data_IF_183629957361
#
_entry.id   IF_183629957361
#
_cell.length_a   1.000
_cell.length_b   1.000
_cell.length_c   1.000
_cell.angle_alpha   90.00
_cell.angle_beta   90.00
_cell.angle_gamma   90.00
#
_symmetry.space_group_name_H-M   'P 1'
#
loop_
_entity.id
_entity.type
_entity.pdbx_description
1 polymer ?
#
# COMPACT_ATOMS: atom_id res chain seq x y z
N UNK A 1 66.37 -35.43 19.60
CA UNK A 1 65.78 -35.19 18.40
C UNK A 1 65.67 -33.72 17.67
N UNK A 2 66.65 -33.00 17.84
CA UNK A 2 67.39 -32.52 16.56
C UNK A 2 66.77 -31.82 15.80
N UNK A 3 66.87 -30.47 15.79
CA UNK A 3 67.48 -30.04 14.58
C UNK A 3 66.10 -29.31 13.62
N UNK A 4 66.41 -27.95 13.35
CA UNK A 4 67.55 -26.83 12.76
C UNK A 4 67.04 -25.52 12.65
N UNK A 5 67.23 -24.00 12.74
CA UNK A 5 67.92 -23.07 12.09
C UNK A 5 67.10 -23.05 10.39
N UNK A 6 66.77 -21.58 10.17
CA UNK A 6 67.67 -20.98 9.94
C UNK A 6 66.81 -19.67 9.47
N UNK A 7 67.02 -18.02 10.33
CA UNK A 7 67.25 -16.85 9.82
C UNK A 7 67.66 -16.71 8.45
N UNK A 8 67.67 -15.49 7.81
CA UNK A 8 67.63 -14.11 8.39
C UNK A 8 67.12 -12.80 7.46
N UNK A 9 67.50 -11.68 8.14
CA UNK A 9 67.89 -10.43 7.88
C UNK A 9 66.53 -9.43 7.16
N UNK A 10 66.79 -8.22 7.55
CA UNK A 10 67.60 -7.33 8.25
C UNK A 10 66.67 -5.71 8.64
N UNK A 11 67.59 -5.30 9.75
CA UNK A 11 67.88 -3.87 10.05
C UNK A 11 68.08 -3.10 9.19
N UNK A 12 67.46 -1.59 9.06
CA UNK A 12 67.58 -0.39 10.90
C UNK A 12 66.54 0.53 10.19
N UNK A 13 66.21 1.56 11.18
CA UNK A 13 66.79 1.94 12.48
C UNK A 13 66.81 3.32 11.75
N UNK A 14 66.16 3.91 12.82
CA UNK A 14 66.07 4.92 13.41
C UNK A 14 65.14 6.38 13.82
N UNK A 15 64.90 6.16 15.18
CA UNK A 15 64.64 8.00 16.13
C UNK A 15 64.12 8.91 15.02
N UNK A 16 63.42 9.22 15.72
CA UNK A 16 62.55 10.85 15.75
C UNK A 16 61.10 10.99 16.62
N UNK A 17 61.71 11.46 17.97
CA UNK A 17 60.46 11.83 19.12
C UNK A 17 59.95 13.70 18.16
N UNK A 18 58.97 14.24 18.13
CA UNK A 18 57.94 15.48 18.82
C UNK A 18 56.88 15.80 17.44
N UNK A 19 55.86 16.46 18.13
CA UNK A 19 54.43 16.87 18.04
C UNK A 19 54.33 17.40 16.59
N UNK A 20 53.10 17.07 15.91
CA UNK A 20 52.74 17.51 14.70
C UNK A 20 51.25 18.06 14.85
N UNK A 21 50.71 19.24 15.76
CA UNK A 21 49.13 19.18 15.59
C UNK A 21 49.20 19.65 14.00
N UNK A 22 48.07 19.16 13.63
CA UNK A 22 47.62 20.07 12.25
C UNK A 22 46.20 19.92 12.02
N UNK A 23 45.75 20.94 11.69
CA UNK A 23 44.14 20.89 12.09
C UNK A 23 43.47 20.52 10.39
N UNK A 24 42.65 19.28 10.48
CA UNK A 24 41.71 19.62 9.15
C UNK A 24 40.39 18.32 9.37
N UNK A 25 39.78 18.42 10.32
CA UNK A 25 38.48 18.12 10.59
C UNK A 25 37.56 19.09 10.47
N UNK A 26 37.33 20.49 10.69
CA UNK A 26 36.50 21.19 10.74
C UNK A 26 36.12 21.74 9.61
N UNK A 27 36.88 21.41 8.16
CA UNK A 27 36.41 22.31 7.03
C UNK A 27 35.19 21.41 6.46
N UNK A 28 35.32 20.21 6.48
CA UNK A 28 34.25 19.07 6.15
C UNK A 28 32.60 19.12 6.65
N UNK A 29 32.99 19.77 7.91
CA UNK A 29 31.54 19.93 8.94
C UNK A 29 30.93 21.04 8.00
N UNK A 30 31.73 22.16 7.96
CA UNK A 30 31.47 23.55 7.81
C UNK A 30 30.75 23.42 6.17
N UNK A 31 31.16 22.47 5.52
CA UNK A 31 30.35 22.47 4.07
C UNK A 31 29.22 21.68 3.91
N UNK A 32 29.18 21.06 4.94
CA UNK A 32 27.82 20.27 5.00
C UNK A 32 26.66 20.81 5.36
N UNK A 33 26.83 21.61 6.88
CA UNK A 33 25.81 23.08 6.91
C UNK A 33 25.70 23.83 6.22
N UNK A 34 26.46 24.29 4.99
CA UNK A 34 26.06 25.42 4.60
C UNK A 34 25.42 24.52 3.12
N UNK A 35 25.36 23.46 2.42
CA UNK A 35 24.77 22.94 1.58
C UNK A 35 23.31 22.24 2.61
N UNK A 36 23.35 21.97 3.63
CA UNK A 36 22.25 22.06 4.38
C UNK A 36 21.15 23.23 4.37
N UNK A 37 21.69 24.53 4.89
CA UNK A 37 21.21 25.52 4.43
C UNK A 37 20.90 26.31 2.78
N UNK A 38 21.37 25.79 2.70
CA UNK A 38 21.56 26.69 0.79
C UNK A 38 20.24 25.68 0.86
N UNK A 39 20.65 24.41 1.13
CA UNK A 39 19.17 23.12 0.25
C UNK A 39 17.66 23.76 0.81
N UNK A 40 17.47 24.00 2.25
CA UNK A 40 16.09 24.78 3.61
C UNK A 40 15.97 25.89 2.53
N UNK A 41 17.19 26.66 1.92
CA UNK A 41 16.92 27.98 1.40
C UNK A 41 15.94 27.77 0.22
N UNK A 42 16.64 26.78 -0.95
CA UNK A 42 16.22 25.98 -2.07
C UNK A 42 14.59 25.66 -1.87
N UNK A 43 14.48 24.81 -0.95
CA UNK A 43 12.99 24.54 -1.03
C UNK A 43 12.00 25.21 -0.44
N UNK A 44 12.78 26.55 0.25
CA UNK A 44 11.76 27.76 0.47
C UNK A 44 11.91 28.60 -1.33
N UNK A 45 12.17 28.55 -1.75
CA UNK A 45 12.19 29.51 -2.68
C UNK A 45 10.94 28.70 -3.79
N UNK A 46 11.77 27.30 -3.90
CA UNK A 46 10.67 26.20 -4.47
C UNK A 46 9.17 26.30 -4.50
N UNK A 47 9.25 26.29 -2.89
CA UNK A 47 7.51 26.45 -2.64
C UNK A 47 6.92 27.94 -2.72
N UNK A 48 7.72 29.22 -2.99
CA UNK A 48 7.30 30.41 -2.98
C UNK A 48 7.45 30.45 -4.38
N UNK A 49 7.82 30.43 -5.34
CA UNK A 49 7.62 30.27 -6.73
C UNK A 49 5.78 29.43 -7.23
N UNK A 50 6.15 28.28 -7.08
CA UNK A 50 4.65 27.22 -6.61
C UNK A 50 3.75 27.92 -6.46
N UNK A 51 3.85 28.64 -5.04
CA UNK A 51 2.70 29.40 -4.41
C UNK A 51 2.32 31.25 -5.63
N UNK A 52 3.18 31.70 -5.59
CA UNK A 52 2.98 33.05 -6.51
C UNK A 52 2.17 32.12 -7.61
N UNK A 53 2.54 31.33 -8.96
CA UNK A 53 2.37 31.11 -9.70
C UNK A 53 0.88 30.05 -9.45
N UNK A 54 0.55 29.39 -8.47
CA UNK A 54 -1.19 29.28 -8.08
C UNK A 54 -1.82 29.96 -7.87
N UNK A 55 -1.17 31.80 -7.21
CA UNK A 55 -2.07 32.37 -6.85
C UNK A 55 -2.34 33.55 -8.48
N UNK A 56 -1.97 33.32 -8.83
CA UNK A 56 -2.03 33.91 -10.65
C UNK A 56 -1.17 35.50 -10.36
N UNK A 57 -0.24 35.45 -9.56
CA UNK A 57 0.78 36.51 -9.78
C UNK A 57 1.79 36.30 -10.53
N UNK A 58 1.93 36.97 -11.84
CA UNK A 58 2.70 36.89 -12.58
C UNK A 58 4.07 37.97 -12.94
N UNK A 59 3.82 38.74 -12.01
CA UNK A 59 4.67 39.75 -11.57
C UNK A 59 5.62 39.51 -10.56
N UNK A 60 4.68 38.66 -9.72
CA UNK A 60 6.59 37.74 -8.41
C UNK A 60 6.41 36.67 -9.07
N UNK A 61 6.43 36.26 -10.15
CA UNK A 61 6.91 34.85 -11.07
C UNK A 61 7.99 35.57 -11.48
N UNK A 62 7.43 36.44 -11.91
CA UNK A 62 8.54 36.82 -13.37
C UNK A 62 10.05 37.61 -12.55
N UNK A 63 9.58 38.31 -11.27
CA UNK A 63 10.91 38.98 -10.19
C UNK A 63 11.58 37.65 -9.88
N UNK A 64 11.06 36.45 -9.38
CA UNK A 64 11.42 35.50 -8.84
C UNK A 64 12.67 35.07 -9.38
N UNK A 65 12.23 34.58 -10.87
CA UNK A 65 12.79 33.97 -12.21
C UNK A 65 14.01 35.57 -12.67
N UNK A 66 14.11 36.31 -12.64
CA UNK A 66 14.97 37.54 -12.67
C UNK A 66 15.98 37.21 -11.54
N UNK A 67 15.40 36.99 -10.31
CA UNK A 67 16.73 36.59 -9.63
C UNK A 67 17.44 35.40 -9.31
N UNK A 68 16.49 34.43 -9.69
CA UNK A 68 17.20 32.88 -10.06
C UNK A 68 16.33 32.26 -10.98
N UNK A 69 16.89 32.07 -12.35
CA UNK A 69 16.68 31.41 -13.43
C UNK A 69 16.19 30.16 -13.33
N UNK A 70 16.77 29.46 -12.23
CA UNK A 70 16.92 28.26 -12.23
C UNK A 70 15.53 27.83 -11.25
N UNK A 71 14.66 28.62 -10.89
CA UNK A 71 13.41 28.15 -10.06
C UNK A 71 12.01 27.84 -11.11
N UNK A 72 12.64 28.07 -12.23
CA UNK A 72 11.31 27.55 -13.61
C UNK A 72 11.34 26.20 -13.86
N UNK A 73 12.99 25.44 -13.46
CA UNK A 73 11.98 23.65 -13.35
C UNK A 73 12.40 23.56 -11.73
N UNK A 74 11.71 24.87 -10.83
CA UNK A 74 11.51 24.00 -9.55
C UNK A 74 10.46 22.63 -9.48
N UNK A 75 10.60 22.00 -8.62
CA UNK A 75 9.82 20.88 -8.15
C UNK A 75 9.19 21.04 -6.87
N UNK A 76 7.87 20.12 -6.62
CA UNK A 76 7.14 20.02 -5.98
C UNK A 76 7.69 18.75 -5.36
N UNK A 77 6.74 18.14 -4.03
CA UNK A 77 6.92 16.75 -3.71
C UNK A 77 6.38 15.81 -4.87
N UNK A 78 5.40 16.12 -5.60
CA UNK A 78 4.48 15.53 -6.63
C UNK A 78 5.38 15.45 -7.92
N UNK A 79 6.72 15.92 -7.87
CA UNK A 79 7.40 16.18 -9.01
C UNK A 79 6.93 17.41 -10.15
N UNK A 80 5.83 18.64 -9.31
CA UNK A 80 5.13 19.33 -10.09
C UNK A 80 5.96 20.56 -10.35
N UNK A 81 5.84 21.19 -11.84
CA UNK A 81 6.93 22.40 -11.93
C UNK A 81 5.56 23.31 -11.84
N UNK A 82 6.71 25.18 -11.33
CA UNK A 82 5.20 26.01 -11.57
C UNK A 82 4.17 26.39 -13.05
N UNK A 83 5.14 25.56 -14.34
CA UNK A 83 4.04 25.18 -15.61
C UNK A 83 2.50 24.65 -15.47
N UNK A 84 3.13 23.15 -14.16
CA UNK A 84 1.67 22.34 -13.93
C UNK A 84 0.90 22.91 -13.77
N UNK A 85 1.43 23.84 -12.23
CA UNK A 85 0.10 24.75 -11.53
C UNK A 85 -0.75 25.33 -12.33
N UNK A 86 0.03 26.62 -13.18
CA UNK A 86 -0.58 27.21 -13.69
C UNK A 86 -1.48 26.88 -14.88
N UNK A 87 -1.34 25.46 -15.63
CA UNK A 87 -1.77 25.17 -16.49
C UNK A 87 -3.24 24.00 -15.89
N UNK A 88 -3.37 23.99 -14.57
CA UNK A 88 -4.46 23.47 -13.95
C UNK A 88 -5.18 24.27 -13.72
N UNK A 89 -4.85 25.70 -13.45
CA UNK A 89 -5.51 26.50 -12.61
C UNK A 89 -5.85 27.49 -14.51
N UNK A 90 -5.27 27.48 -15.26
CA UNK A 90 -5.24 28.04 -16.34
C UNK A 90 -4.94 29.60 -16.31
N UNK A 91 -3.91 29.92 -15.59
CA UNK A 91 -3.19 30.88 -15.88
C UNK A 91 -2.18 31.42 -16.63
N UNK A 92 -3.07 32.05 -18.00
CA UNK A 92 -2.54 32.13 -19.10
C UNK A 92 -1.00 33.23 -18.43
N UNK A 93 -1.28 34.19 -18.12
CA UNK A 93 -0.16 35.02 -18.40
C UNK A 93 1.26 34.38 -17.25
N UNK A 94 0.62 33.78 -16.30
CA UNK A 94 2.25 33.38 -15.63
C UNK A 94 2.40 32.06 -16.21
N UNK A 95 1.61 31.20 -17.15
CA UNK A 95 2.13 30.50 -18.24
C UNK A 95 3.21 31.14 -19.19
N UNK A 96 2.79 31.96 -19.52
CA UNK A 96 3.48 32.87 -20.54
C UNK A 96 4.79 33.22 -20.27
N UNK A 97 4.86 33.83 -19.05
CA UNK A 97 6.34 34.32 -18.26
C UNK A 97 6.94 32.84 -17.92
N UNK A 98 6.39 31.84 -17.33
CA UNK A 98 7.36 30.52 -17.23
C UNK A 98 7.62 30.29 -18.50
N UNK A 99 7.17 29.90 -19.65
CA UNK A 99 7.28 29.43 -20.95
C UNK A 99 8.96 30.64 -21.79
N UNK A 100 8.88 31.82 -21.39
CA UNK A 100 9.36 32.81 -21.64
C UNK A 100 10.71 32.28 -21.27
N UNK A 101 10.93 31.99 -19.98
CA UNK A 101 11.86 31.38 -19.49
C UNK A 101 12.54 30.51 -19.73
N UNK A 102 11.77 29.31 -20.08
CA UNK A 102 12.42 28.17 -20.57
C UNK A 102 11.89 27.15 -19.62
N UNK A 103 10.52 27.29 -19.43
CA UNK A 103 10.02 26.04 -18.78
C UNK A 103 9.77 24.93 -20.12
N UNK A 104 10.01 23.54 -19.54
CA UNK A 104 9.51 22.74 -20.19
C UNK A 104 8.38 22.17 -20.54
N UNK A 105 7.97 22.62 -21.38
CA UNK A 105 6.09 22.19 -21.40
C UNK A 105 5.73 21.45 -21.57
N UNK A 106 6.79 20.08 -21.84
CA UNK A 106 6.08 18.94 -22.10
C UNK A 106 6.89 17.85 -20.33
N UNK A 107 7.60 18.93 -19.57
CA UNK A 107 8.41 18.11 -17.80
C UNK A 107 7.06 17.06 -17.43
N UNK A 108 7.34 15.78 -16.68
CA UNK A 108 5.85 15.13 -16.59
C UNK A 108 6.59 15.25 -14.71
N UNK A 109 5.31 15.29 -14.00
CA UNK A 109 4.76 14.93 -12.79
C UNK A 109 5.82 13.43 -12.57
N UNK A 110 4.77 13.72 -10.96
CA UNK A 110 5.01 11.64 -10.38
C UNK A 110 3.64 10.89 -11.22
N UNK A 111 2.55 11.29 -11.85
CA UNK A 111 2.02 10.62 -12.22
C UNK A 111 1.87 10.67 -14.12
N UNK A 112 3.06 11.18 -14.24
CA UNK A 112 4.21 11.32 -15.74
C UNK A 112 3.25 12.65 -16.23
N UNK A 113 2.14 12.78 -15.65
CA UNK A 113 1.40 14.01 -16.38
C UNK A 113 2.51 14.81 -16.73
N UNK A 114 1.89 15.70 -18.19
CA UNK A 114 2.47 17.04 -18.67
C UNK A 114 0.88 18.28 -18.72
N UNK A 115 1.83 19.61 -18.24
CA UNK A 115 1.05 20.65 -17.77
C UNK A 115 0.12 20.54 -18.82
N UNK A 116 0.03 20.18 -20.54
CA UNK A 116 -1.14 20.07 -21.24
C UNK A 116 -2.09 19.32 -20.54
N UNK A 117 -1.61 17.45 -20.26
CA UNK A 117 -2.49 16.88 -19.80
C UNK A 117 -3.37 17.62 -18.34
N UNK A 118 -2.66 18.34 -17.42
CA UNK A 118 -3.30 18.95 -16.55
C UNK A 118 -4.79 19.99 -16.94
N UNK A 119 -3.58 20.95 -18.18
CA UNK A 119 -5.00 21.65 -18.77
C UNK A 119 -6.44 21.20 -19.42
N UNK A 120 -6.18 19.88 -19.83
CA UNK A 120 -7.21 18.91 -20.31
C UNK A 120 -8.31 18.75 -19.40
N UNK A 121 -7.68 18.23 -18.50
CA UNK A 121 -8.37 17.42 -17.03
C UNK A 121 -9.36 18.61 -16.32
N UNK A 122 -8.96 19.41 -16.58
CA UNK A 122 -9.46 21.35 -15.57
C UNK A 122 -9.87 21.64 -16.58
N UNK A 123 -10.34 21.23 -18.38
CA UNK A 123 -10.79 21.89 -18.83
C UNK A 123 -10.97 23.53 -19.78
N UNK A 124 -9.43 23.71 -19.31
CA UNK A 124 -8.58 25.18 -19.52
C UNK A 124 -8.72 25.15 -21.20
N UNK A 125 -9.74 25.84 -21.85
CA UNK A 125 -9.28 25.86 -23.54
C UNK A 125 -8.51 26.69 -23.77
N UNK A 126 -8.22 27.69 -23.15
CA UNK A 126 -7.43 28.99 -23.47
C UNK A 126 -5.85 28.41 -23.13
N UNK A 127 -5.64 27.50 -22.03
CA UNK A 127 -4.63 27.13 -21.57
C UNK A 127 -3.80 26.04 -22.76
N UNK A 128 -5.07 25.29 -23.02
CA UNK A 128 -4.57 23.80 -23.92
C UNK A 128 -4.09 24.65 -24.99
N UNK A 129 -5.04 25.43 -25.97
CA UNK A 129 -4.64 26.41 -26.96
C UNK A 129 -3.32 27.17 -26.86
N UNK A 130 -2.65 27.67 -25.93
CA UNK A 130 -1.77 27.92 -25.35
C UNK A 130 -0.47 27.48 -25.68
N UNK A 131 -0.57 26.17 -24.74
CA UNK A 131 0.52 25.03 -24.52
C UNK A 131 0.65 24.21 -25.65
N UNK A 132 -0.72 23.84 -26.75
CA UNK A 132 -0.48 23.16 -28.08
C UNK A 132 0.35 24.00 -29.16
N UNK A 133 0.67 25.40 -28.87
CA UNK A 133 1.22 26.64 -29.39
C UNK A 133 2.42 26.46 -29.55
N UNK A 134 2.85 25.91 -28.16
CA UNK A 134 4.23 25.85 -27.81
C UNK A 134 5.06 24.13 -27.75
N UNK A 135 4.27 23.57 -29.02
CA UNK A 135 4.71 22.22 -28.78
C UNK A 135 4.72 21.26 -27.78
N UNK A 136 3.43 21.64 -26.82
CA UNK A 136 2.85 20.60 -25.48
C UNK A 136 2.40 19.46 -26.23
N UNK A 137 2.95 18.60 -25.35
CA UNK A 137 2.29 17.62 -25.74
C UNK A 137 1.22 16.79 -24.52
N UNK A 138 0.11 16.48 -25.53
CA UNK A 138 -0.72 15.73 -24.09
C UNK A 138 -0.28 13.87 -23.82
N UNK A 139 -0.46 13.64 -22.67
CA UNK A 139 0.46 12.81 -21.83
C UNK A 139 0.74 11.28 -23.23
N UNK A 140 1.94 11.76 -23.24
CA UNK A 140 2.27 9.99 -24.76
C UNK A 140 1.93 9.99 -25.89
N UNK A 141 2.20 9.99 -27.15
CA UNK A 141 1.16 9.69 -28.39
C UNK A 141 0.98 7.66 -28.24
N UNK A 142 1.29 7.35 -26.87
CA UNK A 142 0.48 6.38 -27.06
C UNK A 142 -0.56 5.90 -25.82
N UNK A 143 -0.81 7.04 -25.18
CA UNK A 143 -1.95 7.50 -24.21
C UNK A 143 -1.96 6.74 -22.78
N UNK A 144 -1.86 7.39 -21.72
CA UNK A 144 -2.23 7.40 -20.17
C UNK A 144 -3.51 7.51 -19.46
N UNK A 145 -4.54 8.39 -20.14
CA UNK A 145 -5.48 8.11 -19.93
C UNK A 145 -5.90 7.08 -19.62
N UNK A 146 -6.06 6.37 -18.83
CA UNK A 146 -7.17 5.31 -18.37
C UNK A 146 -7.71 6.17 -17.74
N UNK A 147 -8.93 6.75 -19.13
CA UNK A 147 -10.40 7.03 -18.80
C UNK A 147 -10.63 6.58 -17.87
N UNK A 148 -11.40 6.73 -16.59
CA UNK A 148 -12.03 5.87 -15.46
C UNK A 148 -12.95 5.11 -16.67
N UNK A 149 -12.52 3.90 -16.69
CA UNK A 149 -13.65 2.54 -17.63
C UNK A 149 -14.95 2.98 -16.77
N UNK A 150 -16.16 3.25 -17.36
CA UNK A 150 -17.10 3.95 -16.88
C UNK A 150 -17.45 2.71 -15.80
N UNK A 151 -17.79 2.92 -14.50
CA UNK A 151 -18.02 1.74 -13.79
C UNK A 151 -19.82 1.23 -14.07
N UNK A 152 -19.50 0.60 -14.73
CA UNK A 152 -21.01 0.30 -15.47
C UNK A 152 -22.00 0.38 -14.01
N UNK A 153 -23.34 1.02 -14.07
CA UNK A 153 -24.27 0.89 -12.91
C UNK A 153 -24.14 -0.70 -12.46
N UNK A 154 -24.62 -0.80 -11.15
CA UNK A 154 -25.02 -1.84 -10.37
C UNK A 154 -26.26 -2.65 -11.21
N UNK A 155 -26.09 -3.90 -11.50
CA UNK A 155 -26.57 -4.48 -11.70
C UNK A 155 -27.58 -4.88 -11.51
N UNK A 156 -29.29 -4.90 -12.00
CA UNK A 156 -30.63 -5.32 -11.31
C UNK A 156 -30.15 -6.52 -10.83
N UNK A 157 -31.15 -7.03 -9.87
CA UNK A 157 -31.28 -8.18 -9.53
C UNK A 157 -29.29 -9.47 -9.03
N UNK A 158 -28.45 -8.38 -9.17
CA UNK A 158 -27.37 -8.61 -8.75
C UNK A 158 -26.60 -8.79 -7.50
N UNK A 159 -26.04 -9.55 -6.03
CA UNK A 159 -25.70 -8.94 -4.94
C UNK A 159 -24.46 -7.83 -5.17
N UNK A 160 -24.19 -6.96 -4.27
CA UNK A 160 -23.37 -5.83 -4.70
C UNK A 160 -22.17 -6.27 -4.22
N UNK A 161 -21.66 -7.46 -3.60
CA UNK A 161 -20.50 -8.42 -3.26
C UNK A 161 -20.38 -8.75 -4.55
N UNK A 162 -20.96 -9.11 -5.55
CA UNK A 162 -20.42 -10.03 -6.31
C UNK A 162 -19.42 -9.27 -8.10
N UNK A 163 -18.34 -9.97 -8.05
CA UNK A 163 -17.27 -9.22 -8.78
C UNK A 163 -17.43 -9.63 -10.01
N UNK A 164 -17.41 -9.25 -11.31
CA UNK A 164 -17.10 -9.42 -12.54
C UNK A 164 -15.31 -9.69 -12.12
N UNK A 165 -14.73 -10.86 -12.83
CA UNK A 165 -13.39 -11.26 -13.12
C UNK A 165 -12.51 -10.33 -13.75
N UNK A 166 -13.01 -9.64 -14.61
CA UNK A 166 -12.60 -8.99 -15.51
C UNK A 166 -11.87 -7.27 -14.70
N UNK A 167 -12.49 -7.05 -13.57
CA UNK A 167 -12.49 -5.99 -12.90
C UNK A 167 -11.04 -6.20 -11.46
N UNK A 168 -10.84 -7.43 -11.64
CA UNK A 168 -9.53 -8.01 -10.71
C UNK A 168 -8.45 -8.01 -11.62
N UNK A 169 -7.57 -7.36 -11.71
CA UNK A 169 -6.09 -7.04 -12.01
C UNK A 169 -4.94 -7.85 -11.59
N UNK A 170 -4.65 -8.64 -11.69
CA UNK A 170 -3.32 -9.87 -11.43
C UNK A 170 -2.18 -9.56 -12.63
N UNK A 171 -1.55 -8.55 -13.06
CA UNK A 171 -0.88 -8.47 -13.88
C UNK A 171 0.43 -8.38 -12.63
N UNK A 172 0.18 -7.66 -11.80
CA UNK A 172 1.26 -7.66 -10.62
C UNK A 172 1.04 -8.64 -9.35
N UNK A 173 0.48 -9.67 -9.61
CA UNK A 173 -0.37 -10.52 -9.04
C UNK A 173 1.15 -11.40 -8.27
N UNK A 174 0.71 -12.14 -7.05
CA UNK A 174 1.60 -12.59 -6.22
C UNK A 174 1.14 -13.57 -5.65
N UNK A 175 1.50 -15.22 -5.44
CA UNK A 175 0.94 -16.30 -4.17
C UNK A 175 1.30 -15.50 -3.14
N UNK A 176 0.86 -15.90 -2.03
CA UNK A 176 0.72 -15.63 -0.80
C UNK A 176 0.19 -16.65 0.23
N UNK A 177 0.04 -17.53 -0.65
CA UNK A 177 -0.41 -18.60 0.19
C UNK A 177 -0.75 -20.11 -0.44
N UNK A 178 -0.31 -21.54 -0.22
CA UNK A 178 -1.45 -22.62 -0.68
C UNK A 178 -1.90 -23.17 0.59
N UNK A 179 -3.45 -23.63 -0.21
CA UNK A 179 -4.01 -24.08 0.68
C UNK A 179 -4.56 -25.74 0.13
N UNK A 180 -5.30 -26.48 1.02
CA UNK A 180 -5.69 -27.75 0.17
C UNK A 180 -6.86 -27.55 -1.38
N UNK A 181 -7.75 -26.51 -1.19
CA UNK A 181 -8.57 -26.22 -2.01
C UNK A 181 -8.30 -25.40 -3.02
N UNK A 182 -7.02 -24.35 -2.92
CA UNK A 182 -6.89 -23.39 -3.38
C UNK A 182 -5.53 -22.64 -3.16
N UNK A 183 -5.31 -21.49 -3.89
CA UNK A 183 -4.28 -20.51 -3.84
C UNK A 183 -4.45 -19.27 -3.24
N UNK A 184 -3.64 -18.47 -2.59
CA UNK A 184 -4.02 -17.43 -2.27
C UNK A 184 -3.02 -16.40 -2.71
N UNK A 185 -4.00 -15.84 -3.98
CA UNK A 185 -3.43 -14.56 -4.70
C UNK A 185 -2.97 -13.45 -4.00
N UNK A 186 -1.87 -12.62 -4.19
CA UNK A 186 -2.14 -10.72 -3.67
C UNK A 186 -2.42 -10.11 -5.31
N UNK A 187 -3.56 -9.31 -5.78
CA UNK A 187 -4.14 -9.03 -6.43
C UNK A 187 -4.88 -7.55 -6.55
N UNK A 188 -5.24 -6.54 -7.32
CA UNK A 188 -5.48 -5.32 -7.13
C UNK A 188 -7.04 -5.45 -7.87
N UNK A 189 -8.36 -4.68 -6.93
CA UNK A 189 -9.24 -4.62 -7.33
C UNK A 189 -9.83 -2.97 -7.41
N UNK A 190 -10.17 -2.21 -8.66
CA UNK A 190 -10.12 -0.80 -8.64
C UNK A 190 -9.14 0.03 -7.57
N UNK A 191 -7.74 -1.08 -8.09
CA UNK A 191 -6.43 -0.01 -7.55
C UNK A 191 -6.53 -0.65 -5.95
N UNK A 192 -7.21 -1.32 -5.13
CA UNK A 192 -7.17 -2.18 -3.82
C UNK A 192 -6.51 -2.73 -3.99
N UNK A 193 -5.33 -2.85 -3.20
CA UNK A 193 -4.64 -3.98 -2.78
C UNK A 193 -5.50 -5.24 -1.80
N UNK A 194 -5.94 -6.62 -2.54
CA UNK A 194 -6.81 -7.08 -2.20
C UNK A 194 -5.91 -8.65 -2.07
N UNK A 195 -6.78 -9.18 -1.48
CA UNK A 195 -6.55 -11.28 -1.31
C UNK A 195 -7.45 -11.83 -1.57
N UNK A 196 -7.17 -12.48 -2.89
CA UNK A 196 -8.03 -13.68 -3.41
C UNK A 196 -7.29 -14.80 -3.43
N UNK A 197 -8.41 -15.58 -2.79
CA UNK A 197 -8.59 -17.14 -2.33
C UNK A 197 -9.30 -17.69 -3.65
N UNK A 198 -8.69 -18.63 -4.62
CA UNK A 198 -9.27 -19.14 -5.82
C UNK A 198 -9.31 -20.22 -6.07
N UNK A 199 -10.18 -21.49 -6.05
CA UNK A 199 -10.38 -22.50 -5.88
C UNK A 199 -9.96 -23.00 -7.16
N UNK A 200 -8.88 -24.21 -7.18
CA UNK A 200 -8.07 -24.70 -8.37
C UNK A 200 -9.10 -25.21 -8.87
N UNK A 201 -8.85 -25.29 -10.38
CA UNK A 201 -9.18 -25.72 -11.43
C UNK A 201 -10.11 -27.17 -11.40
N UNK A 202 -9.42 -27.64 -10.81
CA UNK A 202 -9.17 -29.35 -10.68
C UNK A 202 -10.83 -30.02 -9.35
N UNK A 203 -10.55 -28.77 -8.67
CA UNK A 203 -11.58 -28.97 -7.85
C UNK A 203 -12.90 -28.09 -7.61
N UNK A 204 -12.81 -27.36 -8.85
CA UNK A 204 -14.05 -26.43 -9.29
C UNK A 204 -15.25 -26.78 -10.17
N UNK A 205 -15.53 -28.51 -9.98
CA UNK A 205 -16.42 -29.05 -10.44
C UNK A 205 -17.02 -29.70 -9.44
N UNK A 206 -16.22 -29.98 -8.16
CA UNK A 206 -16.68 -30.70 -6.89
C UNK A 206 -17.43 -29.82 -6.13
N UNK A 207 -18.74 -30.71 -5.80
CA UNK A 207 -19.85 -30.33 -5.56
C UNK A 207 -19.44 -29.79 -4.08
N UNK A 208 -18.74 -30.69 -3.20
CA UNK A 208 -18.51 -30.24 -1.48
C UNK A 208 -17.59 -28.82 -1.97
N UNK A 209 -16.50 -28.64 -2.30
CA UNK A 209 -16.02 -27.87 -2.49
C UNK A 209 -16.54 -26.61 -3.09
N UNK A 210 -17.36 -25.95 -3.88
CA UNK A 210 -18.48 -25.56 -4.34
C UNK A 210 -19.17 -24.79 -3.40
N UNK A 211 -19.91 -26.40 -2.63
CA UNK A 211 -20.58 -26.11 -1.36
C UNK A 211 -20.46 -24.90 -0.13
N UNK A 212 -18.99 -25.53 0.27
CA UNK A 212 -18.45 -24.78 1.08
C UNK A 212 -17.58 -23.61 0.94
N UNK A 213 -17.50 -23.57 -0.25
CA UNK A 213 -17.16 -22.15 -1.11
C UNK A 213 -18.21 -20.98 -0.84
N UNK A 214 -19.40 -21.34 -1.31
CA UNK A 214 -20.72 -20.70 -1.20
C UNK A 214 -21.33 -20.10 0.47
N UNK A 215 -20.98 -21.47 1.27
CA UNK A 215 -21.05 -20.92 2.92
C UNK A 215 -20.24 -20.21 3.44
N UNK A 216 -19.17 -19.94 2.93
CA UNK A 216 -17.53 -19.23 3.60
C UNK A 216 -18.42 -17.85 2.85
N UNK A 217 -18.37 -17.52 1.79
CA UNK A 217 -18.90 -16.39 1.58
C UNK A 217 -20.31 -15.87 1.80
N UNK A 218 -21.35 -16.56 2.65
CA UNK A 218 -22.45 -16.33 3.07
C UNK A 218 -22.26 -16.10 4.17
N UNK A 219 -21.21 -15.97 5.25
CA UNK A 219 -20.83 -16.34 6.29
C UNK A 219 -20.28 -15.08 6.44
N UNK A 220 -19.11 -14.58 5.69
CA UNK A 220 -18.69 -13.09 5.38
C UNK A 220 -19.18 -12.17 4.83
N UNK A 221 -20.09 -12.69 4.38
CA UNK A 221 -21.02 -11.38 3.96
C UNK A 221 -21.61 -10.44 5.18
N UNK A 222 -21.61 -11.18 6.16
CA UNK A 222 -22.29 -10.73 7.31
C UNK A 222 -21.56 -10.14 8.53
N UNK A 223 -19.92 -10.43 8.34
CA UNK A 223 -19.02 -9.85 9.22
C UNK A 223 -18.66 -9.07 8.67
N UNK A 224 -18.47 -8.16 9.68
CA UNK A 224 -17.58 -6.45 9.65
C UNK A 224 -17.20 -6.13 11.25
N UNK A 225 -15.67 -6.34 11.43
CA UNK A 225 -15.78 -5.66 13.08
C UNK A 225 -14.08 -5.55 12.66
N UNK A 226 -13.08 -4.99 13.46
CA UNK A 226 -12.13 -4.24 13.39
C UNK A 226 -10.96 -5.28 13.62
N UNK A 227 -11.33 -6.76 14.45
CA UNK A 227 -10.46 -7.64 14.57
C UNK A 227 -10.75 -8.90 13.81
N UNK A 228 -11.71 -8.90 12.50
CA UNK A 228 -11.67 -9.89 11.62
C UNK A 228 -11.61 -9.46 10.07
N UNK A 229 -11.15 -10.33 9.22
CA UNK A 229 -10.70 -10.06 8.25
C UNK A 229 -11.54 -9.55 7.09
N UNK A 230 -11.70 -8.15 6.37
CA UNK A 230 -12.87 -7.74 5.80
C UNK A 230 -13.64 -8.71 4.94
N UNK A 231 -14.41 -8.75 4.69
CA UNK A 231 -14.96 -9.27 2.90
C UNK A 231 -15.01 -7.99 1.96
N UNK A 232 -14.89 -7.92 0.48
CA UNK A 232 -15.20 -7.08 -0.41
C UNK A 232 -15.70 -7.77 -1.30
N UNK A 233 -15.88 -9.30 -1.26
CA UNK A 233 -16.80 -9.38 -2.45
C UNK A 233 -15.94 -11.61 -3.24
N UNK A 234 -17.16 -11.88 -3.89
CA UNK A 234 -16.47 -12.81 -4.77
C UNK A 234 -17.00 -13.09 -6.01
N UNK A 235 -15.96 -14.28 -6.51
CA UNK A 235 -16.75 -14.91 -8.37
C UNK A 235 -17.69 -16.04 -7.70
N UNK A 236 -18.94 -15.90 -7.66
CA UNK A 236 -19.41 -17.40 -7.82
C UNK A 236 -20.10 -18.02 -9.08
N UNK A 237 -20.10 -16.78 -9.90
CA UNK A 237 -21.10 -17.59 -11.00
C UNK A 237 -19.93 -17.45 -12.15
N UNK A 238 -18.88 -17.43 -12.19
CA UNK A 238 -17.91 -17.57 -13.44
C UNK A 238 -16.82 -17.98 -12.73
N UNK A 239 -16.08 -19.19 -13.27
CA UNK A 239 -14.79 -20.07 -13.10
C UNK A 239 -13.99 -19.15 -13.45
N UNK A 240 -12.82 -19.11 -12.48
CA UNK A 240 -12.68 -19.55 -11.63
C UNK A 240 -13.34 -19.19 -10.25
N UNK A 241 -13.74 -19.69 -9.41
CA UNK A 241 -14.82 -19.09 -8.11
C UNK A 241 -13.54 -18.69 -7.63
N UNK A 242 -13.35 -17.07 -6.79
CA UNK A 242 -12.66 -16.67 -6.15
C UNK A 242 -13.27 -15.95 -5.19
N UNK A 243 -13.00 -15.67 -3.86
CA UNK A 243 -13.29 -15.17 -2.69
C UNK A 243 -12.01 -13.84 -2.31
N UNK A 244 -12.90 -12.53 -2.57
CA UNK A 244 -11.87 -11.08 -2.05
C UNK A 244 -12.48 -10.63 -0.94
N UNK A 245 -10.98 -10.70 -0.28
CA UNK A 245 -11.03 -9.94 1.33
C UNK A 245 -9.78 -8.70 1.17
N UNK A 246 -10.02 -7.91 2.46
CA UNK A 246 -8.43 -7.36 2.17
C UNK A 246 -7.03 -8.20 2.18
N UNK A 247 -5.86 -7.09 1.62
CA UNK A 247 -5.08 -7.49 1.93
C UNK A 247 -4.26 -7.12 3.14
N UNK A 248 -3.91 -7.64 3.73
CA UNK A 248 -3.03 -7.38 5.36
C UNK A 248 -1.37 -7.54 5.12
N UNK A 249 -0.64 -6.62 5.08
CA UNK A 249 0.45 -6.44 4.38
C UNK A 249 1.71 -7.16 5.43
N UNK A 250 1.12 -7.05 6.47
CA UNK A 250 2.27 -7.79 8.08
C UNK A 250 2.20 -9.07 7.55
N UNK A 251 1.17 -10.08 6.83
CA UNK A 251 1.56 -11.60 7.11
C UNK A 251 1.15 -12.17 8.03
N UNK A 252 1.03 -13.23 8.13
CA UNK A 252 0.26 -14.01 9.51
C UNK A 252 0.90 -14.48 10.55
N UNK A 253 0.22 -14.63 11.72
CA UNK A 253 0.92 -14.74 13.26
C UNK A 253 2.30 -15.80 13.20
N UNK A 254 1.77 -16.75 12.38
CA UNK A 254 3.11 -18.12 12.91
C UNK A 254 4.38 -17.70 12.45
N UNK A 255 4.06 -16.87 10.77
CA UNK A 255 5.72 -16.47 10.18
C UNK A 255 6.30 -15.73 11.48
N UNK A 256 5.27 -14.47 11.81
CA UNK A 256 5.89 -13.09 12.66
C UNK A 256 6.83 -13.61 13.54
N UNK A 257 5.78 -15.36 14.41
CA UNK A 257 6.09 -15.52 15.51
C UNK A 257 7.37 -16.32 15.27
N UNK A 258 8.14 -16.93 14.14
CA UNK A 258 9.03 -17.53 13.76
C UNK A 258 9.99 -17.07 13.56
N UNK A 259 9.95 -15.63 13.28
CA UNK A 259 10.90 -14.80 12.99
C UNK A 259 11.12 -13.85 14.13
N UNK A 260 10.54 -13.22 14.69
CA UNK A 260 10.70 -12.72 15.86
C UNK A 260 11.05 -13.61 17.52
N UNK A 261 10.83 -14.45 17.43
CA UNK A 261 10.99 -15.48 18.58
C UNK A 261 10.04 -15.19 20.12
N UNK A 262 10.12 -14.68 20.73
CA UNK A 262 9.50 -14.50 22.21
C UNK A 262 8.64 -13.24 22.06
N UNK A 263 7.39 -12.95 22.02
CA UNK A 263 6.77 -11.88 22.58
C UNK A 263 7.39 -10.90 23.94
N UNK A 264 7.08 -10.20 24.12
CA UNK A 264 7.25 -8.98 25.03
C UNK A 264 6.03 -9.35 25.82
N UNK A 265 5.39 -9.28 27.10
CA UNK A 265 4.33 -9.55 27.88
C UNK A 265 3.53 -8.30 27.16
N UNK A 266 4.16 -6.99 27.34
CA UNK A 266 2.78 -5.88 26.66
C UNK A 266 2.24 -6.90 25.02
N UNK A 267 3.14 -7.09 24.11
CA UNK A 267 2.37 -7.52 22.99
C UNK A 267 1.90 -8.49 22.68
N UNK A 268 2.25 -9.22 23.65
CA UNK A 268 1.53 -10.84 23.83
C UNK A 268 0.04 -10.19 23.95
N UNK A 269 -0.25 -9.62 25.41
CA UNK A 269 -1.90 -9.22 25.78
C UNK A 269 -2.25 -8.57 24.86
N UNK A 270 -1.58 -7.78 24.08
CA UNK A 270 -2.16 -7.07 23.55
C UNK A 270 -2.73 -7.67 21.87
N UNK A 271 -1.90 -9.17 21.44
CA UNK A 271 -2.24 -9.68 20.36
C UNK A 271 -3.36 -10.72 20.80
N UNK A 272 -3.43 -11.35 22.31
CA UNK A 272 -4.88 -11.98 22.82
C UNK A 272 -5.62 -11.16 22.92
N UNK A 273 -5.54 -9.70 23.15
CA UNK A 273 -6.47 -9.16 23.44
C UNK A 273 -7.32 -8.71 21.98
N UNK A 274 -6.57 -8.70 20.65
CA UNK A 274 -7.16 -8.47 19.48
C UNK A 274 -8.25 -9.78 18.78
N UNK A 275 -7.57 -10.79 19.09
CA UNK A 275 -7.95 -12.06 19.02
C UNK A 275 -9.13 -12.27 19.65
N UNK A 276 -9.52 -12.30 21.17
CA UNK A 276 -10.25 -12.31 21.81
C UNK A 276 -11.42 -11.69 21.15
N UNK A 277 -11.05 -9.90 20.93
CA UNK A 277 -12.35 -8.79 20.51
C UNK A 277 -12.99 -9.57 19.45
N UNK A 278 -12.16 -10.30 18.29
CA UNK A 278 -12.69 -10.84 17.22
C UNK A 278 -13.73 -11.89 17.50
N UNK A 279 -13.34 -13.05 18.41
CA UNK A 279 -14.06 -14.05 18.49
C UNK A 279 -15.18 -13.48 19.53
N UNK A 280 -14.72 -12.44 20.06
CA UNK A 280 -16.09 -12.29 20.94
C UNK A 280 -17.30 -12.09 20.27
N UNK A 281 -16.81 -10.65 19.03
CA UNK A 281 -17.80 -10.29 18.11
C UNK A 281 -18.40 -12.14 17.20
N UNK A 282 -17.52 -12.42 17.10
CA UNK A 282 -18.46 -13.92 16.48
C UNK A 282 -19.18 -14.91 17.15
N UNK A 283 -18.90 -15.03 18.26
CA UNK A 283 -19.84 -15.69 19.33
C UNK A 283 -21.17 -15.03 20.19
N UNK A 284 -21.50 -13.58 18.94
CA UNK A 284 -22.65 -13.11 19.56
C UNK A 284 -23.44 -13.26 19.57
N UNK A 285 -24.63 -13.18 20.54
CA UNK A 285 -25.96 -13.89 19.91
C UNK A 285 -27.02 -12.60 18.98
N UNK A 286 -27.68 -12.97 18.34
CA UNK A 286 -28.56 -14.65 18.29
C UNK A 286 -28.17 -15.24 17.03
N UNK A 287 -26.68 -15.31 16.32
CA UNK A 287 -26.21 -15.59 15.26
C UNK A 287 -24.64 -16.26 15.89
N UNK A 288 -24.67 -16.91 16.75
CA UNK A 288 -23.25 -17.70 16.92
C UNK A 288 -22.42 -18.54 15.66
N UNK A 289 -21.59 -17.72 15.55
CA UNK A 289 -20.04 -18.34 14.56
C UNK A 289 -19.02 -18.77 15.27
N UNK A 290 -19.19 -20.57 15.57
CA UNK A 290 -18.06 -21.33 15.82
C UNK A 290 -16.84 -21.01 14.52
N UNK A 291 -16.02 -20.47 14.47
CA UNK A 291 -15.12 -20.32 14.06
C UNK A 291 -14.16 -21.78 13.63
N UNK A 292 -13.99 -22.44 14.45
CA UNK A 292 -13.60 -24.04 14.40
C UNK A 292 -12.17 -24.32 13.81
N UNK A 293 -11.04 -22.82 13.53
CA UNK A 293 -9.97 -23.31 12.96
C UNK A 293 -9.03 -21.99 13.53
N UNK A 294 -9.09 -22.32 14.39
CA UNK A 294 -8.40 -20.80 15.58
C UNK A 294 -6.83 -21.13 15.62
N UNK A 295 -5.91 -20.91 14.46
CA UNK A 295 -4.25 -20.81 14.49
C UNK A 295 -3.77 -19.78 14.67
N UNK A 296 -2.86 -19.64 14.83
CA UNK A 296 -1.46 -18.75 14.32
C UNK A 296 -1.35 -18.14 12.51
N UNK A 297 -1.65 -19.51 12.02
CA UNK A 297 -1.42 -19.20 10.55
C UNK A 297 -3.05 -18.30 10.11
N UNK A 298 -3.99 -18.45 10.90
CA UNK A 298 -5.06 -17.76 10.24
C UNK A 298 -5.76 -16.50 11.34
N UNK A 299 -4.62 -15.80 11.79
CA UNK A 299 -4.16 -14.82 12.44
C UNK A 299 -3.38 -14.19 11.53
N UNK A 300 -4.42 -12.54 11.01
CA UNK A 300 -2.86 -11.85 10.17
C UNK A 300 -2.99 -10.69 10.88
N UNK A 301 -2.06 -10.05 10.65
CA UNK A 301 -0.94 -8.52 11.29
C UNK A 301 -1.48 -7.67 10.07
N UNK A 302 -1.89 -6.24 10.35
CA UNK A 302 -2.33 -5.36 9.34
C UNK A 302 -1.38 -4.80 9.09
N UNK A 303 -0.02 -4.46 9.90
CA UNK A 303 1.44 -4.23 9.37
C UNK A 303 2.07 -4.57 9.07
N UNK A 304 3.38 -3.97 8.89
CA UNK A 304 4.83 -4.70 9.40
C UNK A 304 5.16 -4.60 10.77
N UNK A 305 5.03 -3.26 11.30
CA UNK A 305 4.81 -3.04 12.72
C UNK A 305 4.14 -3.60 13.69
N UNK A 306 3.19 -4.66 13.37
CA UNK A 306 1.93 -5.79 14.01
C UNK A 306 1.29 -5.08 14.78
N UNK A 307 0.72 -3.63 14.52
CA UNK A 307 0.29 -2.99 15.70
C UNK A 307 -1.03 -3.59 16.35
N UNK A 308 -1.51 -3.93 15.07
CA UNK A 308 -3.34 -5.09 15.47
C UNK A 308 -3.36 -5.90 14.82
N UNK A 309 -4.39 -6.96 15.15
CA UNK A 309 -4.42 -8.53 14.66
C UNK A 309 -6.22 -8.59 14.04
N UNK A 310 -6.09 -9.43 12.55
CA UNK A 310 -7.65 -9.69 12.53
C UNK A 310 -7.33 -10.94 12.07
N UNK A 311 -8.67 -11.94 13.04
CA UNK A 311 -9.00 -13.45 12.33
C UNK A 311 -9.25 -13.67 10.98
N UNK A 312 -8.66 -14.81 10.70
CA UNK A 312 -9.34 -14.62 9.15
C UNK A 312 -9.27 -16.22 8.94
N UNK A 313 -9.93 -16.48 7.58
CA UNK A 313 -10.06 -17.97 7.18
C UNK A 313 -11.43 -18.91 7.88
N UNK A 314 -11.94 -19.07 7.07
CA UNK A 314 -13.80 -19.28 7.68
C UNK A 314 -13.91 -20.36 7.20
N UNK A 315 -13.25 -20.99 6.48
CA UNK A 315 -13.76 -21.94 5.41
C UNK A 315 -14.26 -23.54 6.42
N UNK A 316 -13.58 -23.67 7.77
CA UNK A 316 -14.52 -24.47 8.51
C UNK A 316 -15.47 -24.11 9.71
N UNK A 317 -15.86 -22.63 9.45
CA UNK A 317 -16.94 -22.18 9.90
C UNK A 317 -18.33 -22.46 10.19
N UNK A 318 -18.92 -22.23 11.39
CA UNK A 318 -20.23 -23.01 11.75
C UNK A 318 -21.24 -21.65 11.88
N UNK A 319 -22.30 -21.15 11.33
CA UNK A 319 -23.49 -20.60 12.08
C UNK A 319 -24.21 -21.94 12.81
N UNK A 320 -24.69 -21.21 14.32
CA UNK A 320 -25.16 -21.60 15.18
C UNK A 320 -26.52 -20.72 15.36
N UNK A 321 -27.91 -21.33 15.17
CA UNK A 321 -28.95 -20.28 15.61
C UNK A 321 -29.52 -20.76 17.06
N UNK A 322 -29.42 -19.90 18.26
CA UNK A 322 -29.95 -19.97 19.44
C UNK A 322 -31.19 -19.82 19.69
N UNK A 323 -32.00 -21.31 19.40
CA UNK A 323 -33.56 -21.09 19.28
C UNK A 323 -34.12 -21.04 20.75
N UNK A 324 -33.36 -21.23 21.76
CA UNK A 324 -34.09 -20.96 23.35
C UNK A 324 -32.92 -20.78 24.51
N UNK A 325 -33.65 -20.03 25.35
CA UNK A 325 -32.17 -19.45 26.11
C UNK A 325 -31.77 -20.67 27.05
N UNK A 326 -32.53 -21.84 26.87
CA UNK A 326 -32.20 -22.98 28.06
C UNK A 326 -31.16 -23.84 27.36
N UNK A 327 -30.50 -23.89 26.46
CA UNK A 327 -29.57 -24.61 25.60
C UNK A 327 -27.71 -24.11 26.41
N UNK A 328 -27.56 -24.14 27.35
CA UNK A 328 -26.27 -23.70 28.03
C UNK A 328 -24.76 -24.55 27.21
N UNK A 329 -25.01 -24.19 26.22
CA UNK A 329 -23.47 -25.12 25.18
C UNK A 329 -22.01 -24.22 26.23
N UNK A 330 -21.39 -25.19 26.70
CA UNK A 330 -20.11 -25.40 27.14
C UNK A 330 -19.44 -25.57 25.84
N UNK A 331 -18.33 -25.04 25.32
CA UNK A 331 -17.57 -25.47 25.06
C UNK A 331 -16.33 -26.39 25.87
N UNK A 332 -16.11 -27.36 25.38
CA UNK A 332 -15.21 -28.81 26.06
C UNK A 332 -14.12 -28.33 25.36
N UNK A 333 -12.74 -28.05 26.37
CA UNK A 333 -11.45 -27.92 25.40
C UNK A 333 -10.53 -29.16 25.43
N UNK A 334 -11.05 -30.21 24.56
CA UNK A 334 -10.30 -31.28 24.20
C UNK A 334 -10.62 -31.59 22.65
N UNK A 335 -11.80 -31.07 21.80
CA UNK A 335 -11.82 -31.07 20.53
C UNK A 335 -12.45 -30.56 19.26
N UNK A 336 -12.47 -29.17 20.02
CA UNK A 336 -13.86 -28.04 19.51
C UNK A 336 -14.86 -29.00 18.80
N UNK A 337 -15.87 -30.26 19.37
CA UNK A 337 -17.14 -30.55 19.42
C UNK A 337 -17.52 -29.76 20.31
N UNK A 338 -19.03 -29.69 19.90
CA UNK A 338 -20.32 -29.07 21.02
C UNK A 338 -21.15 -30.45 21.37
N UNK A 339 -21.14 -31.08 21.67
CA UNK A 339 -21.85 -31.94 22.82
C UNK A 339 -22.82 -31.32 23.40
N UNK A 340 -24.37 -30.95 23.24
CA UNK A 340 -25.36 -30.86 23.65
C UNK A 340 -24.98 -31.68 25.18
N UNK A 341 -25.17 -31.07 26.82
CA UNK A 341 -25.69 -31.99 28.07
C UNK A 341 -26.38 -32.15 28.59
N UNK A 342 -27.05 -33.02 28.11
CA UNK A 342 -28.41 -33.49 29.18
C UNK A 342 -28.37 -33.26 30.50
N UNK A 343 -29.31 -32.49 31.22
CA UNK A 343 -29.31 -32.20 33.05
C UNK A 343 -29.69 -33.37 33.08
#
# INVERSE_FOLDING_TARGET
MSSDASEPAGSAGAKGSSPCGSPSSSASAATGEKEKQKEKARVSRTSLILWHAHQNDAASVRKLLEEDRSLVRARDYDNRTPLHVASLHGWIDVAKCLIEYGADVNAQDRWKNTPLADAEGAKKQAMIELLKSYGGLSFGQTGSHFEPKPVPPPRPNKCDWEIEPSELDFSNSTIIGKGSFGEILKAYWRGTPVAVKRILPSLSDDRLVIQDFRHEVNLLVKLRHPNIVQFLGAVTERKPLMLITEYLRGGDLHQYLKEKGSLSPSTAVSFALDIARGMAYLHNEPNVIIHRDLKPRNVLLVNSSADHLKVGDFGLSKLIKVQNTHDVYKMTGETGSCECCPI
#
